data_IF_101379049901
#
_entry.id   IF_101379049901
#
_cell.length_a   1.000
_cell.length_b   1.000
_cell.length_c   1.000
_cell.angle_alpha   90.00
_cell.angle_beta   90.00
_cell.angle_gamma   90.00
#
_symmetry.space_group_name_H-M   'P 1'
#
loop_
_entity.id
_entity.type
_entity.pdbx_description
1 polymer ?
#
# COMPACT_ATOMS: atom_id res chain seq x y z
N UNK A 1 12.49 16.36 -3.40
CA UNK A 1 13.75 16.84 -2.50
C UNK A 1 12.60 16.21 -0.84
N UNK A 2 11.64 17.40 -1.01
CA UNK A 2 10.88 17.07 0.28
C UNK A 2 10.32 15.85 0.74
N UNK A 3 10.18 14.30 -0.36
CA UNK A 3 9.42 13.58 0.05
C UNK A 3 10.65 12.67 0.36
N UNK A 4 11.71 12.48 0.15
CA UNK A 4 13.11 12.31 0.45
C UNK A 4 14.08 12.66 1.91
N UNK A 5 12.87 13.77 2.25
CA UNK A 5 13.71 14.11 3.65
C UNK A 5 12.68 13.53 4.62
N UNK A 6 11.37 13.26 4.42
CA UNK A 6 10.45 13.12 5.64
C UNK A 6 10.13 11.70 5.27
N UNK A 7 9.96 10.89 4.27
CA UNK A 7 9.64 9.48 4.18
C UNK A 7 10.65 8.29 4.94
N UNK A 8 10.40 7.54 4.90
CA UNK A 8 11.50 6.51 6.01
C UNK A 8 12.35 5.73 4.99
N UNK A 9 13.37 5.32 5.77
CA UNK A 9 13.93 4.09 5.14
C UNK A 9 14.67 5.09 3.30
N UNK A 10 14.70 4.30 2.79
CA UNK A 10 15.76 4.85 1.59
C UNK A 10 14.77 4.54 0.32
N UNK A 11 13.06 5.10 0.80
CA UNK A 11 11.98 5.39 -0.31
C UNK A 11 12.69 6.92 -1.22
N UNK A 12 13.60 6.69 -2.16
CA UNK A 12 13.87 7.95 -2.80
C UNK A 12 13.42 7.99 -4.60
N UNK A 13 12.98 7.13 -4.65
CA UNK A 13 12.38 7.38 -5.87
C UNK A 13 11.26 7.85 -6.33
N UNK A 14 10.62 8.75 -7.11
CA UNK A 14 9.50 9.36 -6.77
C UNK A 14 8.81 9.52 -8.43
N UNK A 15 7.69 9.01 -8.79
CA UNK A 15 7.00 9.44 -10.04
C UNK A 15 5.28 9.75 -10.00
N UNK A 16 5.10 10.97 -10.49
CA UNK A 16 4.06 11.45 -9.63
C UNK A 16 3.00 11.36 -10.88
N UNK A 17 1.23 11.21 -10.26
CA UNK A 17 0.25 10.81 -11.00
C UNK A 17 -1.02 11.70 -11.07
N UNK A 18 -2.06 11.62 -11.29
CA UNK A 18 -3.23 12.79 -11.18
C UNK A 18 -4.03 11.84 -10.32
N UNK A 19 -3.95 9.95 -9.94
CA UNK A 19 -5.35 9.55 -9.07
C UNK A 19 -4.83 8.47 -8.72
N UNK A 20 -5.71 7.54 -7.51
CA UNK A 20 -4.71 6.68 -6.81
C UNK A 20 -4.72 5.45 -7.39
N UNK A 21 -5.89 5.29 -8.49
CA UNK A 21 -5.77 4.31 -9.54
C UNK A 21 -4.40 3.89 -10.30
N UNK A 22 -4.31 5.32 -11.15
CA UNK A 22 -3.05 5.30 -11.85
C UNK A 22 -1.39 4.94 -10.87
N UNK A 23 -1.64 5.49 -9.55
CA UNK A 23 -0.56 5.32 -8.99
C UNK A 23 -0.41 3.74 -8.66
N UNK A 24 -1.35 2.94 -7.93
CA UNK A 24 -1.67 1.46 -7.84
C UNK A 24 -1.01 0.98 -9.33
N UNK A 25 -1.54 1.30 -10.76
CA UNK A 25 -0.83 0.77 -11.53
C UNK A 25 0.18 0.80 -11.96
N UNK A 26 0.98 2.05 -11.84
CA UNK A 26 2.40 2.19 -11.86
C UNK A 26 3.12 1.55 -10.88
N UNK A 27 2.81 1.33 -9.68
CA UNK A 27 3.32 0.71 -8.18
C UNK A 27 3.29 -0.92 -8.79
N UNK A 28 2.17 -1.64 -9.76
CA UNK A 28 2.66 -2.40 -10.07
C UNK A 28 2.67 -2.88 -10.87
N UNK A 29 3.50 -1.99 -12.20
CA UNK A 29 4.50 -2.15 -13.52
C UNK A 29 5.66 -2.00 -12.55
N UNK A 30 6.03 -1.45 -11.54
CA UNK A 30 7.43 -1.44 -10.64
C UNK A 30 7.51 -2.50 -10.22
N UNK A 31 6.96 -3.30 -9.54
CA UNK A 31 6.77 -4.69 -8.84
C UNK A 31 7.08 -5.84 -9.72
N UNK A 32 6.47 -5.53 -10.84
CA UNK A 32 6.94 -6.40 -11.99
C UNK A 32 7.90 -6.25 -12.50
N UNK A 33 8.77 -5.20 -13.07
CA UNK A 33 10.13 -4.99 -13.34
C UNK A 33 11.04 -4.98 -12.51
N UNK A 34 10.56 -4.71 -10.89
CA UNK A 34 11.58 -5.19 -10.43
C UNK A 34 11.96 -6.27 -10.13
N UNK A 35 11.26 -7.34 -10.07
CA UNK A 35 11.02 -8.47 -9.58
C UNK A 35 11.20 -9.48 -10.72
N UNK A 36 10.93 -9.47 -12.09
CA UNK A 36 10.46 -10.08 -13.30
C UNK A 36 9.93 -11.33 -13.11
N UNK A 37 8.60 -10.86 -12.09
CA UNK A 37 7.40 -11.78 -12.14
C UNK A 37 6.35 -11.33 -12.31
N UNK A 38 5.29 -11.71 -12.45
CA UNK A 38 3.79 -11.23 -13.15
C UNK A 38 2.69 -10.86 -12.05
N UNK A 39 2.80 -12.20 -11.49
CA UNK A 39 1.17 -12.27 -10.39
C UNK A 39 1.56 -11.81 -9.40
N UNK A 40 0.28 -11.33 -8.54
CA UNK A 40 0.33 -10.20 -7.37
C UNK A 40 -1.16 -10.75 -6.67
N UNK A 41 -0.44 -10.56 -5.06
CA UNK A 41 -1.61 -11.33 -4.31
C UNK A 41 -2.18 -9.85 -3.29
N UNK A 42 -3.06 -9.30 -2.98
CA UNK A 42 -4.10 -8.46 -2.11
C UNK A 42 -4.86 -9.44 -0.82
N UNK A 43 -5.33 -8.51 -0.22
CA UNK A 43 -6.13 -9.44 0.91
C UNK A 43 -7.56 -9.42 0.44
N UNK A 44 -8.12 -10.08 1.22
CA UNK A 44 -9.66 -10.02 1.21
C UNK A 44 -9.96 -8.53 1.38
N UNK A 45 -10.92 -7.87 0.51
CA UNK A 45 -11.72 -6.47 1.03
C UNK A 45 -10.75 -5.27 0.55
N UNK A 46 -9.28 -5.59 0.14
CA UNK A 46 -8.71 -4.53 -0.32
C UNK A 46 -9.58 -3.80 -1.07
N UNK A 47 -9.07 -2.24 -1.62
CA UNK A 47 -9.10 -1.43 -2.52
C UNK A 47 -8.58 -0.91 -3.21
N UNK A 48 -8.35 -1.13 -4.32
CA UNK A 48 -6.91 -0.33 -5.08
C UNK A 48 -7.17 0.58 -5.83
N UNK A 49 -8.50 0.91 -6.32
CA UNK A 49 -9.19 1.39 -7.26
C UNK A 49 -10.25 1.11 -8.23
N UNK A 50 -10.17 1.59 -9.32
CA UNK A 50 -11.21 0.86 -10.43
C UNK A 50 -10.76 1.27 -11.58
N UNK A 51 -9.53 1.75 -12.00
CA UNK A 51 -9.34 0.82 -13.50
C UNK A 51 -8.47 -0.85 -13.17
N UNK A 52 -8.93 -1.40 -14.52
CA UNK A 52 -8.80 -3.05 -14.64
C UNK A 52 -7.74 -3.75 -13.75
N UNK A 53 -6.68 -3.14 -13.67
CA UNK A 53 -5.55 -3.86 -13.23
C UNK A 53 -6.02 -3.28 -11.82
N UNK A 54 -5.71 -2.19 -10.81
CA UNK A 54 -6.23 -2.09 -9.87
C UNK A 54 -7.70 -2.88 -9.13
N UNK A 55 -8.68 -2.91 -9.58
CA UNK A 55 -9.80 -3.28 -9.32
C UNK A 55 -9.72 -5.34 -9.48
N UNK A 56 -8.70 -5.61 -10.18
CA UNK A 56 -8.93 -6.89 -10.22
C UNK A 56 -7.79 -7.36 -8.75
N UNK A 57 -7.05 -6.88 -7.61
CA UNK A 57 -7.08 -6.77 -6.45
C UNK A 57 -7.68 -6.05 -5.48
N UNK A 58 -8.95 -5.80 -6.17
CA UNK A 58 -9.63 -5.26 -5.08
C UNK A 58 -10.94 -6.22 -4.91
N UNK A 59 -11.54 -5.88 -3.66
CA UNK A 59 -12.75 -7.28 -3.55
C UNK A 59 -14.13 -6.45 -2.79
N UNK A 60 -14.14 -5.49 -3.06
CA UNK A 60 -15.19 -4.52 -2.93
C UNK A 60 -16.32 -4.69 -3.92
N UNK A 61 -17.17 -5.65 -3.86
CA UNK A 61 -18.81 -6.54 -4.58
C UNK A 61 -18.65 -4.74 -5.63
N UNK A 62 -19.05 -3.70 -5.20
CA UNK A 62 -19.57 -2.36 -6.12
C UNK A 62 -18.13 -1.97 -6.91
N UNK A 63 -16.99 -2.11 -6.31
CA UNK A 63 -15.90 -1.64 -7.45
C UNK A 63 -15.77 -3.04 -8.19
N UNK A 64 -15.93 -4.01 -8.30
CA UNK A 64 -16.07 -4.40 -9.29
C UNK A 64 -16.63 -5.22 -10.48
N UNK A 65 -18.24 -4.84 -9.49
CA UNK A 65 -19.36 -4.97 -10.55
C UNK A 65 -19.19 -4.56 -11.88
N UNK A 66 -19.34 -5.52 -13.19
CA UNK A 66 -19.34 -5.06 -14.69
C UNK A 66 -17.70 -5.38 -15.25
N UNK A 67 -16.93 -5.62 -14.33
CA UNK A 67 -15.45 -5.79 -14.64
C UNK A 67 -14.91 -7.39 -14.29
N UNK A 68 -14.55 -7.73 -15.83
CA UNK A 68 -13.80 -9.29 -15.67
C UNK A 68 -12.43 -8.61 -15.00
N UNK A 69 -11.58 -9.89 -14.11
CA UNK A 69 -10.46 -9.55 -13.49
C UNK A 69 -9.30 -9.88 -14.54
N UNK A 70 -8.15 -9.19 -14.55
CA UNK A 70 -7.02 -9.85 -14.93
C UNK A 70 -6.05 -10.84 -14.41
N UNK A 71 -5.88 -11.96 -15.27
CA UNK A 71 -5.00 -13.07 -14.77
C UNK A 71 -3.98 -12.48 -14.18
N UNK A 72 -3.41 -13.74 -12.62
CA UNK A 72 -2.74 -13.36 -12.25
C UNK A 72 -2.69 -12.36 -11.18
N UNK A 73 -3.86 -12.01 -10.96
CA UNK A 73 -4.45 -11.07 -9.55
C UNK A 73 -5.01 -12.45 -8.41
N UNK A 74 -4.39 -12.52 -7.22
CA UNK A 74 -4.54 -13.25 -6.39
C UNK A 74 -5.07 -12.47 -5.08
N UNK A 75 -6.26 -12.71 -4.47
CA UNK A 75 -6.37 -12.88 -3.28
C UNK A 75 -6.55 -13.90 -1.92
N UNK A 76 -5.80 -13.14 -1.07
CA UNK A 76 -5.95 -14.15 0.47
C UNK A 76 -6.57 -13.98 1.43
N UNK A 77 -6.86 -14.41 2.57
CA UNK A 77 -8.32 -13.98 3.73
C UNK A 77 -6.59 -12.67 4.45
N UNK A 78 -7.74 -12.02 4.78
CA UNK A 78 -6.87 -10.88 5.43
C UNK A 78 -7.06 -11.37 7.00
N UNK A 79 -5.38 -10.78 7.40
CA UNK A 79 -5.76 -10.64 9.33
C UNK A 79 -6.72 -9.95 9.84
N UNK A 80 -8.10 -10.17 10.14
CA UNK A 80 -8.88 -9.36 10.92
C UNK A 80 -9.19 -9.44 12.85
N UNK A 81 -8.36 -8.56 13.10
CA UNK A 81 -8.35 -8.94 14.45
C UNK A 81 -9.42 -9.16 15.16
N UNK A 82 -10.46 -8.49 14.48
CA UNK A 82 -12.02 -8.68 14.94
C UNK A 82 -13.11 -9.95 14.91
N UNK A 83 -12.64 -10.47 13.35
CA UNK A 83 -13.16 -11.69 13.00
C UNK A 83 -11.99 -12.51 12.66
N UNK A 84 -11.37 -13.08 13.45
CA UNK A 84 -9.85 -13.80 12.31
C UNK A 84 -10.67 -15.01 12.05
N UNK A 85 -9.54 -15.89 10.84
CA UNK A 85 -10.46 -16.99 10.59
C UNK A 85 -9.66 -18.13 11.07
N UNK A 86 -8.01 -17.90 11.63
CA UNK A 86 -7.67 -18.46 12.68
C UNK A 86 -7.11 -17.88 13.72
N UNK A 87 -6.94 -18.39 15.21
CA UNK A 87 -7.14 -18.20 16.55
C UNK A 87 -5.83 -18.84 17.15
N UNK A 88 -5.31 -18.48 18.11
CA UNK A 88 -4.43 -19.83 18.62
C UNK A 88 -5.42 -20.00 19.81
N UNK A 89 -4.72 -21.09 20.66
CA UNK A 89 -5.81 -21.74 22.03
C UNK A 89 -5.87 -20.75 23.10
N UNK A 90 -5.20 -19.82 22.92
CA UNK A 90 -5.78 -18.51 23.92
C UNK A 90 -6.70 -17.44 23.62
N UNK A 91 -6.97 -17.78 22.05
CA UNK A 91 -8.30 -17.08 21.25
C UNK A 91 -7.69 -15.86 20.57
N UNK A 92 -6.31 -15.52 20.93
CA UNK A 92 -5.73 -14.83 20.02
C UNK A 92 -5.68 -14.56 18.52
N UNK A 93 -5.26 -13.85 17.60
CA UNK A 93 -5.35 -14.05 16.03
C UNK A 93 -3.82 -14.62 15.93
N UNK A 94 -4.07 -15.97 14.95
CA UNK A 94 -2.83 -16.56 14.69
C UNK A 94 -2.02 -16.19 13.29
N UNK A 95 -1.33 -15.33 13.60
CA UNK A 95 -0.64 -14.22 12.91
C UNK A 95 0.30 -15.50 11.58
N UNK A 96 0.94 -16.41 12.26
CA UNK A 96 1.92 -17.35 11.96
C UNK A 96 0.98 -18.20 10.81
N UNK A 97 -0.42 -18.75 10.83
CA UNK A 97 -0.84 -19.17 10.41
C UNK A 97 -1.50 -18.93 9.11
N UNK A 98 -1.99 -17.17 9.15
CA UNK A 98 -1.93 -16.38 8.10
C UNK A 98 -0.89 -16.23 6.92
N UNK A 99 0.84 -16.01 7.52
CA UNK A 99 1.39 -15.93 7.13
C UNK A 99 1.89 -17.85 6.07
N UNK A 100 1.71 -18.50 6.89
CA UNK A 100 2.01 -20.20 6.53
C UNK A 100 0.95 -20.63 5.38
N UNK A 101 -0.43 -20.13 5.18
CA UNK A 101 -1.35 -19.94 4.21
C UNK A 101 -1.17 -19.39 3.32
N UNK A 102 -0.26 -17.94 3.25
CA UNK A 102 0.23 -17.32 1.97
C UNK A 102 1.08 -18.33 1.33
N UNK A 103 1.95 -18.88 1.99
CA UNK A 103 2.88 -19.55 1.71
C UNK A 103 2.36 -21.37 0.55
N UNK A 104 1.43 -21.45 1.18
CA UNK A 104 1.03 -22.86 0.98
C UNK A 104 -0.23 -22.06 -0.56
N UNK A 105 -0.71 -21.72 -0.24
CA UNK A 105 -2.00 -20.38 -1.75
C UNK A 105 -0.76 -20.27 -2.55
N UNK A 106 0.89 -19.93 -2.30
CA UNK A 106 1.55 -19.58 -3.54
C UNK A 106 2.22 -20.66 -4.37
N UNK A 107 2.13 -22.20 -2.75
CA UNK A 107 2.47 -23.26 -3.62
C UNK A 107 1.59 -24.01 -4.56
N UNK A 108 0.63 -23.85 -4.18
CA UNK A 108 -0.76 -24.57 -4.75
C UNK A 108 -1.80 -23.60 -5.57
N UNK A 109 -1.73 -22.61 -5.57
CA UNK A 109 -2.40 -21.54 -6.34
C UNK A 109 -2.08 -20.54 -7.11
N UNK A 110 -1.07 -20.70 -7.70
CA UNK A 110 -0.08 -19.63 -8.68
C UNK A 110 0.64 -20.52 -9.44
N UNK A 111 0.91 -19.55 -10.28
CA UNK A 111 2.17 -20.51 -11.43
C UNK A 111 3.85 -20.56 -11.31
N UNK A 112 4.08 -19.91 -9.66
CA UNK A 112 5.19 -19.71 -9.11
C UNK A 112 6.06 -18.11 -9.19
N UNK A 113 4.95 -17.57 -10.17
CA UNK A 113 5.40 -16.36 -11.07
C UNK A 113 5.01 -15.01 -9.99
N UNK A 114 4.83 -14.80 -8.61
CA UNK A 114 4.90 -14.21 -7.65
C UNK A 114 5.08 -12.62 -7.70
N UNK A 115 5.26 -11.40 -8.04
CA UNK A 115 5.92 -10.54 -7.97
C UNK A 115 6.18 -9.87 -6.32
N UNK A 116 5.09 -10.11 -5.95
CA UNK A 116 4.72 -9.82 -4.56
C UNK A 116 3.48 -9.22 -3.90
N UNK A 117 3.09 -8.87 -2.84
CA UNK A 117 1.96 -7.96 -2.05
C UNK A 117 1.43 -6.87 -2.48
N UNK A 118 0.15 -6.48 -2.55
CA UNK A 118 -0.10 -5.05 -2.77
C UNK A 118 -1.33 -4.77 -1.44
N UNK A 119 -1.59 -4.28 -0.16
CA UNK A 119 -2.00 -4.61 0.53
C UNK A 119 -2.24 -2.80 1.03
N UNK A 120 -3.24 -2.66 1.41
CA UNK A 120 -3.91 -0.87 2.30
C UNK A 120 -3.27 -1.73 3.31
N UNK A 121 -2.46 -0.71 4.52
CA UNK A 121 -1.99 -1.07 6.02
C UNK A 121 -2.94 -1.20 6.93
N UNK A 122 -3.82 -0.74 6.60
CA UNK A 122 -5.24 -0.34 7.16
C UNK A 122 -6.44 -0.10 6.18
N UNK A 123 -7.52 -1.24 5.93
CA UNK A 123 -7.84 -1.69 4.64
C UNK A 123 -9.27 -0.58 5.16
N UNK A 124 -9.27 0.69 4.40
CA UNK A 124 -10.04 1.75 4.52
C UNK A 124 -11.57 1.05 4.07
N UNK A 125 -12.40 0.69 3.20
CA UNK A 125 -13.49 0.09 2.22
C UNK A 125 -13.69 -0.98 2.80
N UNK A 126 -12.72 -1.84 3.43
CA UNK A 126 -12.81 -2.85 3.84
C UNK A 126 -13.71 -2.94 5.08
N UNK A 127 -13.36 -1.77 5.68
CA UNK A 127 -14.33 -1.73 7.13
C UNK A 127 -12.98 -1.17 8.44
N UNK A 128 -12.38 -0.05 7.55
CA UNK A 128 -10.93 0.47 8.53
C UNK A 128 -10.75 -0.71 9.33
N UNK A 129 -10.38 -1.95 8.52
CA UNK A 129 -9.64 -2.87 9.66
C UNK A 129 -8.40 -2.93 9.45
N UNK A 130 -7.76 -2.90 10.88
CA UNK A 130 -6.29 -2.83 11.40
C UNK A 130 -5.64 -4.21 11.37
N UNK A 131 -4.66 -4.72 10.90
CA UNK A 131 -3.79 -5.94 11.06
C UNK A 131 -3.27 -5.67 12.43
N UNK A 132 -3.01 -7.31 13.37
CA UNK A 132 -1.86 -7.16 13.99
C UNK A 132 -0.99 -6.73 14.29
N UNK A 133 -0.46 -6.36 15.51
CA UNK A 133 0.87 -5.57 15.71
C UNK A 133 1.98 -6.80 14.80
N UNK A 134 1.80 -7.29 15.04
CA UNK A 134 3.26 -8.65 14.33
C UNK A 134 2.80 -9.04 12.97
N UNK A 135 1.90 -9.03 12.34
CA UNK A 135 1.36 -9.12 10.51
C UNK A 135 2.25 -8.49 9.88
N UNK A 136 2.69 -7.25 9.49
CA UNK A 136 3.68 -6.42 8.75
C UNK A 136 4.97 -6.61 9.13
N UNK A 137 5.71 -7.08 10.15
CA UNK A 137 7.18 -6.92 10.48
C UNK A 137 7.04 -9.34 9.92
N UNK A 138 6.36 -10.08 10.43
CA UNK A 138 6.04 -11.02 10.12
C UNK A 138 6.24 -11.38 8.45
N UNK A 139 5.25 -10.59 7.83
CA UNK A 139 5.13 -10.62 6.18
C UNK A 139 6.20 -9.99 4.84
N UNK A 140 6.71 -8.65 5.96
CA UNK A 140 8.11 -8.26 5.54
C UNK A 140 9.29 -8.98 5.81
N UNK A 141 9.66 -9.81 7.14
CA UNK A 141 10.53 -11.16 6.55
C UNK A 141 10.00 -11.97 6.00
N UNK A 142 8.91 -12.16 5.63
CA UNK A 142 7.97 -13.50 4.46
C UNK A 142 8.63 -12.97 3.38
N UNK A 143 8.58 -11.86 2.96
CA UNK A 143 8.71 -11.32 1.72
C UNK A 143 10.09 -11.37 1.29
N UNK A 144 11.06 -10.69 2.10
CA UNK A 144 12.39 -10.72 2.03
C UNK A 144 13.19 -12.21 1.97
N UNK A 145 12.80 -13.66 2.68
CA UNK A 145 13.22 -15.16 2.42
C UNK A 145 12.66 -15.33 1.20
N UNK A 146 11.82 -15.08 0.66
CA UNK A 146 10.71 -15.31 -0.79
C UNK A 146 11.51 -14.85 -1.69
N UNK A 147 11.75 -13.38 -1.87
CA UNK A 147 12.14 -12.69 -2.91
C UNK A 147 11.15 -11.98 -3.59
N UNK A 148 10.13 -12.13 -2.86
CA UNK A 148 8.93 -11.10 -3.02
C UNK A 148 8.87 -9.79 -2.46
N UNK A 149 8.02 -8.83 -3.36
CA UNK A 149 8.63 -7.04 -3.30
C UNK A 149 7.06 -6.95 -2.36
N UNK A 150 7.08 -5.96 -1.30
CA UNK A 150 5.78 -5.52 -0.78
C UNK A 150 5.59 -4.07 -1.27
N UNK A 151 4.59 -3.85 -1.91
CA UNK A 151 3.62 -2.84 -1.82
C UNK A 151 2.64 -2.29 -1.28
N UNK A 152 2.73 -1.07 -0.12
CA UNK A 152 1.84 -0.29 0.16
C UNK A 152 1.41 0.50 -0.29
N UNK A 153 0.06 0.03 -0.54
CA UNK A 153 -1.30 1.22 -1.11
C UNK A 153 -1.67 2.21 0.41
N UNK A 154 -0.73 3.39 0.42
CA UNK A 154 -0.61 4.34 1.67
C UNK A 154 -1.63 5.64 0.83
N UNK A 155 -2.86 5.28 0.20
CA UNK A 155 -3.48 6.47 -0.58
C UNK A 155 -4.67 6.84 0.10
N UNK A 156 -4.61 5.82 1.21
CA UNK A 156 -5.67 6.17 2.13
C UNK A 156 -5.14 6.83 3.47
N UNK A 157 -4.04 5.79 4.00
CA UNK A 157 -3.86 5.54 5.47
C UNK A 157 -2.41 6.47 5.55
N UNK A 158 -1.93 7.03 4.34
CA UNK A 158 -0.87 8.00 4.73
C UNK A 158 -1.24 9.61 5.06
N UNK A 159 -0.35 10.30 4.69
CA UNK A 159 -0.42 11.86 4.63
C UNK A 159 -0.91 12.58 6.55
N UNK A 160 -0.30 11.62 7.50
CA UNK A 160 -0.39 12.27 9.07
C UNK A 160 -2.19 11.38 9.04
N UNK A 161 -2.81 11.01 8.23
CA UNK A 161 -4.10 10.30 8.77
C UNK A 161 -4.35 9.62 9.84
N UNK A 162 -2.99 8.72 10.20
CA UNK A 162 -2.54 7.70 11.03
C UNK A 162 -1.32 8.23 12.09
N UNK A 163 -1.37 9.39 12.25
CA UNK A 163 -0.36 10.23 13.22
C UNK A 163 1.00 9.98 12.95
N UNK A 164 1.16 9.69 11.41
CA UNK A 164 2.43 9.30 11.01
C UNK A 164 2.75 9.82 9.31
N UNK A 165 3.64 10.11 8.45
CA UNK A 165 3.50 10.50 7.46
C UNK A 165 3.17 9.20 6.31
N UNK A 166 3.50 7.91 6.97
CA UNK A 166 3.28 6.84 6.35
C UNK A 166 2.39 5.69 7.84
N UNK A 167 1.67 5.03 7.15
CA UNK A 167 0.70 4.68 8.15
C UNK A 167 2.00 2.74 8.37
N UNK A 168 2.32 2.68 7.58
CA UNK A 168 3.44 1.28 7.84
C UNK A 168 4.73 1.51 8.68
N UNK A 169 4.87 2.98 8.91
CA UNK A 169 5.67 3.35 10.12
C UNK A 169 5.59 3.10 11.87
N UNK A 170 4.25 2.33 11.90
CA UNK A 170 3.63 1.99 12.86
C UNK A 170 4.02 0.66 13.17
N UNK A 171 4.44 -0.11 11.93
CA UNK A 171 5.11 -1.29 12.36
C UNK A 171 7.23 -1.80 11.97
N UNK A 172 7.15 -0.41 11.73
CA UNK A 172 8.66 -0.43 11.82
C UNK A 172 8.95 -0.91 10.39
N UNK A 173 8.02 -0.91 9.57
CA UNK A 173 8.17 -1.73 8.20
C UNK A 173 8.25 -0.55 7.14
N UNK A 174 9.50 -0.82 6.16
CA UNK A 174 9.84 -0.27 4.64
C UNK A 174 9.37 -1.17 4.15
N UNK A 175 7.86 -0.38 3.45
CA UNK A 175 7.93 -1.32 1.94
C UNK A 175 8.49 -1.59 0.69
N UNK A 176 8.90 -1.81 -0.35
CA UNK A 176 9.35 -1.40 -1.46
C UNK A 176 9.17 -0.77 -2.23
N UNK A 177 7.67 -0.68 -2.50
CA UNK A 177 6.36 0.24 -3.17
C UNK A 177 5.54 0.90 -2.33
N UNK A 178 5.71 2.01 -2.16
CA UNK A 178 4.23 2.80 -1.22
C UNK A 178 4.12 3.72 -2.54
N UNK A 179 2.35 3.88 -2.47
CA UNK A 179 1.29 4.85 -3.39
C UNK A 179 0.50 5.71 -2.56
N UNK A 180 0.46 6.81 -2.92
CA UNK A 180 0.35 7.64 -1.84
C UNK A 180 -0.32 9.08 -2.53
N UNK A 181 -1.91 9.23 -1.95
CA UNK A 181 -2.45 10.06 -2.59
C UNK A 181 -3.62 10.60 -1.65
N UNK A 182 -4.75 11.09 -2.20
CA UNK A 182 -5.90 11.71 -1.07
C UNK A 182 -5.22 12.93 -0.47
N UNK A 183 -5.14 12.77 0.78
CA UNK A 183 -4.34 13.67 1.77
C UNK A 183 -3.18 14.88 0.81
N UNK A 184 -2.10 13.93 0.13
CA UNK A 184 -1.47 14.47 -0.21
C UNK A 184 -1.73 15.55 -1.03
N UNK A 185 -2.76 15.67 -1.81
CA UNK A 185 -2.88 16.85 -2.53
C UNK A 185 -4.31 17.55 -2.14
N UNK A 186 -4.57 17.12 -1.01
CA UNK A 186 -5.35 18.51 -0.01
C UNK A 186 -6.94 18.32 -1.24
N UNK A 187 -7.25 17.89 -1.86
CA UNK A 187 -8.45 17.87 -3.02
C UNK A 187 -7.86 18.45 -4.16
N UNK A 188 -6.48 18.49 -4.66
CA UNK A 188 -6.12 18.60 -5.76
C UNK A 188 -5.75 17.34 -6.76
N UNK A 189 -5.28 16.73 -7.73
CA UNK A 189 -5.09 15.47 -7.51
C UNK A 189 -3.25 15.34 -7.73
N UNK A 190 -3.47 15.18 -6.61
CA UNK A 190 -1.80 15.10 -6.91
C UNK A 190 -1.44 13.76 -6.19
N UNK A 191 -1.14 12.50 -6.99
CA UNK A 191 -0.82 11.02 -6.23
C UNK A 191 0.67 11.29 -6.57
N UNK A 192 1.71 10.36 -5.66
CA UNK A 192 2.74 9.74 -6.04
C UNK A 192 2.85 8.44 -5.79
N UNK A 193 3.95 7.83 -6.47
CA UNK A 193 4.53 6.27 -6.01
C UNK A 193 5.83 6.90 -5.86
N UNK A 194 6.37 6.09 -4.49
CA UNK A 194 7.36 5.90 -4.03
C UNK A 194 7.83 4.76 -4.17
N UNK A 195 9.32 4.69 -4.50
CA UNK A 195 10.08 3.55 -4.37
C UNK A 195 11.43 3.57 -3.35
N UNK A 196 12.16 2.39 -3.02
CA UNK A 196 12.57 2.27 -2.70
C UNK A 196 14.33 2.15 -3.73
N UNK A 197 15.03 2.65 -3.28
CA UNK A 197 16.69 2.85 -3.69
C UNK A 197 16.92 1.63 -4.70
N UNK A 198 16.87 0.47 -4.78
CA UNK A 198 17.48 -0.54 -5.48
C UNK A 198 16.27 -0.77 -6.79
N UNK A 199 15.40 -0.11 -6.40
CA UNK A 199 13.93 -0.20 -7.88
C UNK A 199 13.61 1.23 -8.59
N UNK A 200 14.79 2.01 -8.13
CA UNK A 200 14.45 3.66 -9.08
C UNK A 200 14.45 3.41 -10.47
N UNK A 201 15.82 2.28 -10.86
CA UNK A 201 15.44 2.25 -12.24
C UNK A 201 14.43 1.69 -13.07
N UNK A 202 13.56 0.71 -12.09
CA UNK A 202 12.04 -0.12 -12.87
C UNK A 202 11.31 1.27 -13.49
N UNK A 203 11.54 2.45 -12.94
CA UNK A 203 10.65 3.97 -13.68
C UNK A 203 11.07 4.04 -14.97
N UNK A 204 12.31 4.07 -15.45
CA UNK A 204 12.93 4.01 -16.89
C UNK A 204 11.94 2.73 -17.71
N UNK A 205 12.50 1.54 -16.83
CA UNK A 205 11.85 0.01 -17.56
C UNK A 205 10.33 0.19 -17.91
N UNK A 206 9.40 0.72 -17.33
CA UNK A 206 8.20 0.79 -17.36
C UNK A 206 7.55 1.81 -18.31
N UNK A 207 9.13 2.91 -18.25
CA UNK A 207 8.18 4.54 -19.27
C UNK A 207 7.36 4.87 -17.75
N UNK A 208 7.47 5.04 -16.74
CA UNK A 208 6.91 5.68 -15.98
C UNK A 208 6.83 7.03 -15.87
N UNK A 209 5.74 7.21 -17.20
CA UNK A 209 5.07 8.80 -17.22
C UNK A 209 3.44 9.04 -16.88
N UNK A 210 3.43 10.30 -16.89
CA UNK A 210 1.48 10.77 -17.04
C UNK A 210 1.82 11.90 -17.73
N UNK A 211 0.26 11.96 -18.39
CA UNK A 211 0.40 13.35 -19.12
C UNK A 211 0.45 14.64 -18.57
N UNK A 212 -0.34 14.48 -17.21
CA UNK A 212 -0.44 15.31 -16.15
C UNK A 212 -0.14 15.25 -15.23
N UNK A 213 0.44 14.13 -14.56
CA UNK A 213 0.83 14.11 -12.98
C UNK A 213 2.21 14.43 -13.26
N UNK A 214 2.77 15.22 -11.98
CA UNK A 214 3.59 16.30 -11.43
C UNK A 214 3.59 17.49 -12.34
N UNK A 215 1.81 17.84 -12.66
CA UNK A 215 2.18 19.08 -13.39
C UNK A 215 2.22 20.21 -11.52
N UNK A 216 2.68 22.07 -12.36
CA UNK A 216 3.14 22.35 -11.22
C UNK A 216 2.50 22.83 -10.12
N UNK A 217 0.92 22.77 -10.45
CA UNK A 217 0.01 22.93 -9.52
C UNK A 217 -0.15 22.33 -9.06
N UNK A 218 -0.10 20.59 -9.34
CA UNK A 218 -0.14 19.15 -8.35
C UNK A 218 0.42 19.47 -7.41
N UNK A 219 1.98 19.83 -7.74
CA UNK A 219 3.25 19.39 -6.88
C UNK A 219 2.94 20.77 -5.65
N UNK A 220 2.81 22.00 -6.26
CA UNK A 220 2.48 23.20 -5.51
C UNK A 220 1.27 23.15 -4.04
N UNK A 221 0.50 21.82 -4.96
CA UNK A 221 -0.66 21.89 -3.56
C UNK A 221 -0.45 20.63 -2.32
N UNK A 222 0.78 19.90 -3.18
CA UNK A 222 0.92 19.35 -2.48
C UNK A 222 2.10 18.78 -1.54
N UNK A 223 2.51 20.59 -1.97
CA UNK A 223 4.04 20.75 -0.96
C UNK A 223 3.50 21.88 -0.28
N UNK A 224 2.28 22.58 -0.39
CA UNK A 224 1.60 23.26 0.78
C UNK A 224 0.49 22.51 1.79
N UNK A 225 0.09 21.45 1.32
CA UNK A 225 -0.22 20.29 2.42
C UNK A 225 1.19 19.71 3.03
N UNK A 226 2.01 19.78 2.82
CA UNK A 226 3.11 18.58 3.69
C UNK A 226 3.44 19.99 4.35
N UNK A 227 3.87 20.94 4.07
CA UNK A 227 4.16 22.06 5.30
C UNK A 227 3.01 22.64 6.11
N UNK A 228 1.60 22.53 5.99
CA UNK A 228 0.60 22.72 6.78
C UNK A 228 0.94 21.78 7.77
N UNK A 229 1.36 20.07 7.86
CA UNK A 229 1.05 19.66 8.13
C UNK A 229 2.45 19.36 9.60
N UNK A 230 3.93 19.69 8.55
CA UNK A 230 4.60 20.40 9.57
C UNK A 230 4.52 21.41 10.30
N UNK A 231 4.07 22.37 9.77
CA UNK A 231 3.98 23.80 10.64
C UNK A 231 3.02 23.79 12.13
N UNK A 232 1.77 22.97 11.54
CA UNK A 232 0.54 23.24 12.15
C UNK A 232 0.90 21.70 13.38
N UNK A 233 2.08 20.94 13.04
CA UNK A 233 2.38 19.69 14.13
C UNK A 233 1.17 18.68 14.20
N UNK A 234 0.32 18.47 12.77
CA UNK A 234 -0.73 17.38 12.47
C UNK A 234 -0.33 16.40 12.81
N UNK A 235 0.49 15.64 12.67
CA UNK A 235 1.10 14.16 12.82
C UNK A 235 0.74 13.95 14.38
N UNK A 236 1.20 14.83 15.39
CA UNK A 236 0.77 14.39 16.72
C UNK A 236 -0.74 14.85 17.05
N UNK A 237 -1.01 15.81 16.67
CA UNK A 237 -2.23 16.55 16.92
C UNK A 237 -3.31 15.09 16.36
N UNK A 238 -2.78 14.37 15.36
CA UNK A 238 -3.69 13.44 14.89
C UNK A 238 -4.07 12.22 15.62
N UNK A 239 -2.95 11.47 16.45
CA UNK A 239 -2.49 10.74 17.10
C UNK A 239 -3.01 11.29 18.45
N UNK A 240 -2.99 11.92 19.02
CA UNK A 240 -3.43 12.55 20.40
C UNK A 240 -5.51 12.47 20.44
N UNK A 241 -5.76 13.01 19.19
CA UNK A 241 -7.30 13.09 18.92
C UNK A 241 -7.78 11.39 19.28
N UNK A 242 -7.09 11.02 18.15
CA UNK A 242 -7.08 9.42 18.30
C UNK A 242 -7.58 8.47 19.53
N UNK A 243 -6.21 9.02 20.02
CA UNK A 243 -6.37 8.36 21.73
C UNK A 243 -7.39 8.52 22.29
N UNK A 244 -8.01 9.85 22.34
CA UNK A 244 -8.47 10.99 23.07
C UNK A 244 -10.55 10.04 22.50
N UNK A 245 -10.11 9.69 21.16
CA UNK A 245 -11.67 9.19 20.32
C UNK A 245 -12.05 7.94 21.03
N UNK A 246 -10.81 6.99 21.44
CA UNK A 246 -10.81 5.45 22.01
C UNK A 246 -11.74 5.35 23.62
N UNK A 247 -11.20 6.63 24.12
CA UNK A 247 -11.74 6.56 25.44
C UNK A 247 -12.98 6.56 25.87
#
# INVERSE_FOLDING_TARGET
>A
EKLAEILPGDLSGFQFYDSGTTAVEAGMRVLRAASKRNEMISCFYDYHGKTQGAVSLGHIRSAVYGSTRVPGMHMVPRPDAYRPLWTKPDGSIDTDRYIAFYDEYIDKATVHDVAGFVLEPIQGWGGSVMPPDDFFPKLRRYCDEKGLLLMADEVLTGWGRTGKWLCMEHWGVVPDVVTIGKGFGNGFPATCVAVREPYTKSFESISASSSYGGNPMACAAALASTEVIEEENLLEHAERLGELALQ
#
